data_IF_635890215526
#
_entry.id   IF_635890215526
#
_cell.length_a   1.000
_cell.length_b   1.000
_cell.length_c   1.000
_cell.angle_alpha   90.00
_cell.angle_beta   90.00
_cell.angle_gamma   90.00
#
_symmetry.space_group_name_H-M   'P 1'
#
loop_
_entity.id
_entity.type
_entity.pdbx_description
1 polymer ?
#
# COMPACT_ATOMS: atom_id res chain seq x y z
N UNK A 1 21.77 -17.40 -14.94
CA UNK A 1 21.23 -17.81 -13.74
C UNK A 1 20.80 -16.77 -13.07
N UNK A 2 19.79 -16.07 -12.50
CA UNK A 2 19.65 -15.39 -11.59
C UNK A 2 19.97 -15.29 -10.11
N UNK A 3 20.97 -15.14 -10.05
CA UNK A 3 21.58 -14.84 -8.43
C UNK A 3 20.52 -14.14 -7.61
N UNK A 4 19.26 -14.21 -6.96
CA UNK A 4 18.72 -13.84 -5.48
C UNK A 4 19.56 -14.05 -4.47
N UNK A 5 20.37 -12.49 -4.45
CA UNK A 5 20.96 -12.10 -2.83
C UNK A 5 19.48 -12.49 -1.90
N UNK A 6 20.09 -12.72 -0.86
CA UNK A 6 19.35 -13.33 0.14
C UNK A 6 19.58 -11.97 1.06
N UNK A 7 18.83 -10.71 1.52
CA UNK A 7 19.36 -9.76 2.55
C UNK A 7 19.18 -10.46 4.19
N UNK A 8 20.16 -9.62 4.81
CA UNK A 8 20.17 -10.46 6.14
C UNK A 8 18.83 -9.86 7.25
N UNK A 9 17.82 -9.20 6.80
CA UNK A 9 16.16 -9.08 7.44
C UNK A 9 15.74 -9.26 6.33
N UNK A 10 14.58 -9.72 7.14
CA UNK A 10 13.07 -9.65 6.09
C UNK A 10 12.39 -8.45 6.32
N UNK A 11 12.29 -7.65 5.55
CA UNK A 11 11.27 -6.23 5.81
C UNK A 11 9.74 -6.54 5.04
N UNK A 12 8.65 -5.61 5.22
CA UNK A 12 7.43 -5.27 5.17
C UNK A 12 7.76 -4.14 3.82
N UNK A 13 6.58 -4.39 2.71
CA UNK A 13 6.13 -3.27 2.40
C UNK A 13 4.96 -2.77 2.68
N UNK A 14 3.98 -1.38 3.37
CA UNK A 14 3.12 -1.40 3.81
C UNK A 14 2.07 0.03 2.47
N UNK A 15 0.94 -0.64 2.43
CA UNK A 15 0.35 0.37 1.90
C UNK A 15 -0.90 0.70 2.61
N UNK A 16 -1.21 2.05 2.95
CA UNK A 16 -2.24 2.38 4.02
C UNK A 16 -3.03 3.48 2.71
N UNK A 17 -4.36 3.27 3.45
CA UNK A 17 -5.43 4.02 3.07
C UNK A 17 -6.26 4.53 4.18
N UNK A 18 -6.73 6.21 4.21
CA UNK A 18 -7.61 7.07 5.59
C UNK A 18 -8.67 7.43 4.80
N UNK A 19 -9.77 7.09 5.09
CA UNK A 19 -11.14 8.05 4.38
C UNK A 19 -11.55 8.04 5.78
N UNK A 20 -12.45 9.34 5.66
CA UNK A 20 -13.43 10.04 6.66
C UNK A 20 -14.74 8.85 6.11
N UNK A 21 -15.14 8.06 6.76
CA UNK A 21 -16.34 7.22 7.03
C UNK A 21 -17.96 8.09 6.25
N UNK A 22 -18.72 7.80 5.24
CA UNK A 22 -19.81 8.35 4.75
C UNK A 22 -20.61 7.93 3.94
N UNK A 23 -21.73 7.82 3.92
CA UNK A 23 -22.72 6.53 3.08
C UNK A 23 -22.31 6.07 1.88
N UNK A 24 -21.68 7.51 1.24
CA UNK A 24 -21.43 7.13 -0.17
C UNK A 24 -19.73 6.18 -0.14
N UNK A 25 -19.19 5.88 0.31
CA UNK A 25 -17.95 5.46 0.50
C UNK A 25 -18.46 3.93 0.73
N UNK A 26 -17.90 2.99 -0.20
CA UNK A 26 -17.71 1.91 -0.23
C UNK A 26 -16.47 1.46 0.85
N UNK A 27 -16.37 0.37 1.19
CA UNK A 27 -15.52 -0.54 2.15
C UNK A 27 -14.29 -0.94 0.94
N UNK A 28 -14.87 -1.76 -0.48
CA UNK A 28 -13.93 -1.85 -0.79
C UNK A 28 -13.03 -0.88 -1.68
N UNK A 29 -13.48 0.49 -1.64
CA UNK A 29 -12.33 1.48 -2.20
C UNK A 29 -11.45 1.86 -1.40
N UNK A 30 -11.80 1.86 0.01
CA UNK A 30 -10.53 2.56 0.73
C UNK A 30 -9.56 0.81 0.98
N UNK A 31 -10.48 -0.58 0.56
CA UNK A 31 -9.31 -1.46 0.42
C UNK A 31 -8.41 -1.40 -0.79
N UNK A 32 -9.00 -1.18 -1.95
CA UNK A 32 -8.51 -1.12 -3.30
C UNK A 32 -7.19 0.08 -3.22
N UNK A 33 -7.69 1.14 -2.71
CA UNK A 33 -6.68 2.84 -2.49
C UNK A 33 -5.38 2.11 -1.61
N UNK A 34 -5.64 1.02 -0.58
CA UNK A 34 -4.25 0.78 0.40
C UNK A 34 -3.59 -0.33 -0.44
N UNK A 35 -4.51 -1.05 -1.02
CA UNK A 35 -3.98 -2.35 -2.04
C UNK A 35 -2.43 -1.31 -2.90
N UNK A 36 -3.44 -0.35 -3.81
CA UNK A 36 -2.28 0.42 -4.68
C UNK A 36 -1.39 1.11 -4.17
N UNK A 37 -1.71 1.48 -2.88
CA UNK A 37 -0.31 1.89 -2.22
C UNK A 37 0.51 0.95 -1.24
N UNK A 38 0.02 -0.32 -1.27
CA UNK A 38 1.45 -1.27 -1.11
C UNK A 38 2.40 -1.55 -2.91
N UNK A 39 1.69 -1.80 -3.33
CA UNK A 39 1.78 -1.55 -5.07
C UNK A 39 3.41 -0.80 -5.39
N UNK A 40 2.77 0.86 -4.88
CA UNK A 40 3.56 1.95 -4.95
C UNK A 40 4.81 1.38 -4.18
N UNK A 41 4.47 1.03 -2.33
CA UNK A 41 5.62 0.92 -2.03
C UNK A 41 6.61 -0.48 -2.10
N UNK A 42 5.45 -1.24 -3.16
CA UNK A 42 6.89 -2.04 -3.89
C UNK A 42 7.85 -1.70 -4.83
N UNK A 43 7.06 -0.87 -5.62
CA UNK A 43 7.76 -0.60 -6.72
C UNK A 43 8.84 0.78 -6.19
N UNK A 44 8.46 1.47 -5.33
CA UNK A 44 9.56 2.64 -4.65
C UNK A 44 10.73 1.47 -3.75
N UNK A 45 10.61 0.47 -3.86
CA UNK A 45 12.10 0.12 -4.05
C UNK A 45 11.86 -0.86 -2.21
N UNK A 46 10.59 -1.14 -2.03
CA UNK A 46 10.06 -1.80 -0.78
C UNK A 46 10.33 -1.28 0.72
N UNK A 47 10.30 -1.99 1.54
CA UNK A 47 10.77 -1.76 3.32
C UNK A 47 10.63 -0.49 3.46
N UNK A 48 8.83 0.00 3.00
CA UNK A 48 8.35 1.42 3.44
C UNK A 48 7.26 1.18 3.45
N UNK A 49 6.55 2.44 3.70
CA UNK A 49 5.07 2.38 3.98
C UNK A 49 4.62 4.00 3.25
N UNK A 50 3.88 3.31 2.12
CA UNK A 50 3.04 4.70 1.52
C UNK A 50 1.86 4.80 1.96
N UNK A 51 1.35 6.07 1.73
CA UNK A 51 0.23 6.44 2.84
C UNK A 51 -0.63 7.12 1.70
N UNK A 52 -2.59 7.07 1.67
CA UNK A 52 -2.90 8.31 1.26
C UNK A 52 -4.13 8.59 1.51
N UNK A 53 -4.35 9.61 1.88
CA UNK A 53 -5.61 10.18 2.78
C UNK A 53 -6.69 10.40 1.39
N UNK A 54 -7.95 9.69 1.13
CA UNK A 54 -8.49 10.28 -0.11
C UNK A 54 -9.90 10.49 0.25
N UNK A 55 -10.32 11.40 -0.15
CA UNK A 55 -11.92 11.82 -0.27
C UNK A 55 -12.78 11.33 -1.51
N UNK A 56 -13.73 10.78 -0.95
CA UNK A 56 -14.72 10.23 -2.04
C UNK A 56 -15.16 10.90 -2.67
N UNK A 57 -15.00 10.88 -4.16
CA UNK A 57 -16.13 11.89 -4.93
C UNK A 57 -17.67 12.06 -4.49
#
# INVERSE_FOLDING_TARGET
>A
EHTQCVADHVTVSIGVATVVAKPDVLSSELIRQADENLYKAKAAGKDRVVYTVFEPA
#
